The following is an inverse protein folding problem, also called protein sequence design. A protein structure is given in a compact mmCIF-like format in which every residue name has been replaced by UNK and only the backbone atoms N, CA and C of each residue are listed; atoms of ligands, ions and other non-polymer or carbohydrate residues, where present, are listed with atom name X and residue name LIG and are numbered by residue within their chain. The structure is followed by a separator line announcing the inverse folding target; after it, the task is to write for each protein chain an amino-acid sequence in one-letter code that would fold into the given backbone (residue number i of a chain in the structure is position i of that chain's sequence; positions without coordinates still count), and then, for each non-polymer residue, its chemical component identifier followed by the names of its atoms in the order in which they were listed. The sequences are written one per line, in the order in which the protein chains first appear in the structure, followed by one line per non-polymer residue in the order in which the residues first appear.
data_IF_864105212772
#
_entry.id   IF_864105212772
#
_cell.length_a   1.000
_cell.length_b   1.000
_cell.length_c   1.000
_cell.angle_alpha   90.00
_cell.angle_beta   90.00
_cell.angle_gamma   90.00
#
_symmetry.space_group_name_H-M   'P 1'
#
loop_
_entity.id
_entity.type
_entity.pdbx_description
1 polymer ?
#
# COMPACT_ATOMS: atom_id res chain seq x y z
N UNK A 1 39.60 -49.20 -23.79
CA UNK A 1 38.04 -49.20 -23.20
C UNK A 1 38.22 -48.46 -22.19
N UNK A 2 38.25 -47.03 -21.67
CA UNK A 2 38.63 -46.46 -20.03
C UNK A 2 37.01 -46.67 -19.61
N UNK A 3 36.19 -47.35 -18.89
CA UNK A 3 35.53 -46.99 -18.13
C UNK A 3 35.79 -46.21 -17.06
N UNK A 4 35.37 -44.80 -17.33
CA UNK A 4 35.63 -44.27 -15.81
C UNK A 4 34.37 -44.67 -14.85
N UNK A 5 35.10 -45.19 -13.98
CA UNK A 5 33.71 -45.94 -12.56
C UNK A 5 33.57 -44.39 -12.00
N UNK A 6 32.08 -43.78 -12.22
CA UNK A 6 31.46 -42.94 -11.47
C UNK A 6 31.77 -43.28 -10.11
N UNK A 7 32.35 -42.85 -9.47
CA UNK A 7 32.41 -42.23 -7.63
C UNK A 7 31.12 -41.90 -6.84
N UNK A 8 30.46 -43.27 -5.96
CA UNK A 8 29.13 -42.61 -5.25
C UNK A 8 28.82 -41.56 -5.08
N UNK A 9 29.55 -40.59 -4.88
CA UNK A 9 29.16 -39.49 -4.08
C UNK A 9 28.15 -38.36 -5.07
N UNK A 10 28.86 -38.57 -6.57
CA UNK A 10 27.68 -37.84 -7.57
C UNK A 10 26.22 -38.31 -7.13
N UNK A 11 25.99 -39.77 -6.94
CA UNK A 11 24.69 -40.20 -7.17
C UNK A 11 23.79 -39.74 -6.01
N UNK A 12 25.00 -39.41 -4.83
CA UNK A 12 24.19 -39.04 -3.54
C UNK A 12 23.74 -37.68 -3.86
N UNK A 13 24.73 -36.77 -4.57
CA UNK A 13 24.36 -35.58 -4.55
C UNK A 13 23.29 -35.03 -5.36
N UNK A 14 23.03 -36.05 -6.64
CA UNK A 14 21.89 -36.19 -7.65
C UNK A 14 20.47 -36.33 -6.47
N UNK A 15 20.49 -37.52 -5.86
CA UNK A 15 19.94 -37.85 -5.44
C UNK A 15 19.09 -36.65 -3.77
N UNK A 16 19.96 -35.32 -3.47
CA UNK A 16 19.46 -34.96 -2.54
C UNK A 16 18.91 -33.79 -3.56
N UNK A 17 19.16 -33.22 -4.38
CA UNK A 17 19.39 -32.24 -4.97
C UNK A 17 17.63 -32.54 -6.34
N UNK A 18 17.55 -33.96 -6.00
CA UNK A 18 16.06 -34.56 -6.65
C UNK A 18 14.59 -34.65 -5.55
N UNK A 19 14.97 -34.15 -4.06
CA UNK A 19 14.77 -34.89 -2.83
C UNK A 19 14.11 -33.23 -2.69
N UNK A 20 15.41 -32.18 -3.12
CA UNK A 20 14.96 -31.19 -2.39
C UNK A 20 14.32 -30.34 -3.05
N UNK A 21 13.84 -30.56 -4.53
CA UNK A 21 12.64 -30.14 -4.89
C UNK A 21 11.64 -31.14 -5.19
N UNK A 22 11.12 -31.59 -4.53
CA UNK A 22 9.70 -32.46 -4.24
C UNK A 22 8.94 -31.86 -2.82
N UNK A 23 9.52 -30.67 -2.10
CA UNK A 23 8.78 -30.08 -1.23
C UNK A 23 8.74 -28.70 -1.21
N UNK A 24 8.78 -27.39 -2.71
CA UNK A 24 8.54 -26.60 -2.52
C UNK A 24 6.89 -26.42 -2.48
N UNK A 25 6.49 -25.78 -1.77
CA UNK A 25 4.96 -25.86 -1.16
C UNK A 25 4.14 -25.16 -3.23
N UNK A 26 3.99 -25.63 -3.72
CA UNK A 26 3.18 -25.56 -5.00
C UNK A 26 2.21 -24.59 -4.19
N UNK A 27 2.50 -22.92 -4.45
CA UNK A 27 1.31 -22.25 -4.53
C UNK A 27 0.30 -22.36 -5.62
N UNK A 28 -0.56 -23.31 -5.72
CA UNK A 28 -1.65 -23.33 -6.59
C UNK A 28 -2.00 -21.73 -6.99
N UNK A 29 -1.25 -20.90 -7.91
CA UNK A 29 -1.48 -19.10 -7.89
C UNK A 29 -3.16 -19.67 -8.91
N UNK A 30 -4.15 -19.38 -8.20
CA UNK A 30 -5.52 -19.71 -8.22
C UNK A 30 -5.91 -18.38 -9.02
N UNK A 31 -5.87 -18.17 -10.58
CA UNK A 31 -6.21 -16.96 -11.25
C UNK A 31 -7.56 -16.12 -10.90
N UNK A 32 -6.86 -14.96 -11.05
CA UNK A 32 -8.03 -13.96 -10.64
C UNK A 32 -9.42 -13.95 -11.78
N UNK A 33 -10.55 -14.42 -10.94
CA UNK A 33 -11.88 -14.19 -12.07
C UNK A 33 -11.73 -13.37 -13.17
N UNK A 34 -12.14 -13.41 -14.33
CA UNK A 34 -12.92 -12.36 -15.19
C UNK A 34 -14.07 -12.15 -14.58
N UNK A 35 -15.15 -12.70 -14.35
CA UNK A 35 -16.10 -12.20 -14.23
C UNK A 35 -16.36 -11.54 -12.27
N UNK A 36 -16.29 -10.12 -12.53
CA UNK A 36 -16.22 -9.16 -11.32
C UNK A 36 -17.03 -9.43 -10.00
N UNK A 37 -18.48 -9.90 -10.61
CA UNK A 37 -19.38 -10.84 -9.19
C UNK A 37 -18.63 -11.63 -8.26
N UNK A 38 -17.65 -12.53 -9.10
CA UNK A 38 -17.03 -13.93 -8.04
C UNK A 38 -15.48 -13.34 -7.44
N UNK A 39 -15.07 -11.90 -7.91
CA UNK A 39 -14.16 -11.59 -7.32
C UNK A 39 -13.87 -11.69 -5.61
N UNK A 40 -15.25 -11.35 -5.26
CA UNK A 40 -15.40 -11.26 -3.67
C UNK A 40 -15.31 -12.19 -3.01
N UNK A 41 -15.90 -13.26 -3.51
CA UNK A 41 -15.28 -14.74 -3.02
C UNK A 41 -14.07 -15.53 -3.22
N UNK A 42 -13.86 -15.35 -4.00
CA UNK A 42 -12.47 -15.65 -4.69
C UNK A 42 -11.37 -15.07 -3.54
N UNK A 43 -11.86 -13.49 -3.61
CA UNK A 43 -10.54 -12.84 -2.85
C UNK A 43 -10.81 -13.51 -1.02
N UNK A 44 -12.03 -13.77 -0.55
CA UNK A 44 -12.37 -13.88 0.77
C UNK A 44 -11.61 -15.85 1.07
N UNK A 45 -11.80 -16.83 -0.46
CA UNK A 45 -11.53 -17.81 -0.52
C UNK A 45 -9.78 -18.23 -0.22
N UNK A 46 -9.12 -17.17 -0.56
CA UNK A 46 -7.42 -17.15 -0.93
C UNK A 46 -6.83 -16.47 0.64
N UNK A 47 -7.67 -15.24 0.55
CA UNK A 47 -6.88 -14.31 1.76
C UNK A 47 -7.67 -14.95 2.92
N UNK A 48 -7.31 -15.69 3.96
CA UNK A 48 -7.58 -16.39 4.84
C UNK A 48 -7.11 -15.22 6.08
N UNK A 49 -7.57 -15.39 7.35
CA UNK A 49 -7.11 -14.29 8.73
C UNK A 49 -6.08 -14.98 8.71
N UNK A 50 -4.79 -14.08 9.58
CA UNK A 50 -3.23 -14.38 9.45
C UNK A 50 -3.37 -15.77 10.71
N UNK A 51 -4.22 -15.61 11.67
CA UNK A 51 -3.94 -17.04 12.03
C UNK A 51 -4.18 -18.61 11.81
N UNK A 52 -5.15 -18.46 10.64
CA UNK A 52 -5.17 -19.53 9.79
C UNK A 52 -4.27 -19.67 8.73
N UNK A 53 -3.34 -18.84 8.50
CA UNK A 53 -2.07 -18.50 7.25
C UNK A 53 -0.92 -19.07 7.84
N UNK A 54 -0.89 -19.24 9.17
CA UNK A 54 0.29 -20.06 9.40
C UNK A 54 1.50 -19.42 9.37
N UNK A 55 2.56 -20.48 8.84
CA UNK A 55 3.76 -20.43 9.03
C UNK A 55 4.45 -19.96 7.33
N UNK A 56 3.29 -19.43 6.45
CA UNK A 56 3.70 -18.95 5.09
C UNK A 56 3.08 -17.53 5.47
N UNK A 57 3.16 -17.10 6.04
CA UNK A 57 3.52 -15.38 6.39
C UNK A 57 4.77 -15.09 6.26
N UNK A 58 5.17 -13.48 6.07
CA UNK A 58 6.16 -13.25 6.12
C UNK A 58 6.42 -13.45 7.77
N UNK A 59 7.43 -13.83 8.80
CA UNK A 59 7.90 -13.84 10.18
C UNK A 59 7.59 -12.67 10.99
N UNK A 60 8.03 -11.13 10.12
CA UNK A 60 8.27 -10.33 10.80
C UNK A 60 6.92 -9.28 10.29
N UNK A 61 5.71 -9.46 9.80
CA UNK A 61 4.36 -9.62 9.54
C UNK A 61 3.52 -9.95 10.76
N UNK A 62 3.79 -11.66 11.19
CA UNK A 62 3.66 -12.00 12.00
C UNK A 62 3.90 -11.79 13.27
N UNK A 63 5.16 -11.52 13.55
CA UNK A 63 5.16 -10.78 14.37
C UNK A 63 5.01 -9.50 15.16
N UNK A 64 5.06 -8.49 13.86
CA UNK A 64 3.99 -6.96 14.29
C UNK A 64 2.71 -7.34 14.92
N UNK A 65 1.84 -8.38 14.15
CA UNK A 65 0.61 -8.59 14.50
C UNK A 65 0.19 -8.78 15.58
N UNK A 66 1.23 -9.25 16.31
CA UNK A 66 0.96 -10.27 17.73
C UNK A 66 0.70 -9.16 19.02
N UNK A 67 0.54 -7.80 18.91
CA UNK A 67 0.00 -7.18 19.97
C UNK A 67 -0.06 -5.64 19.24
N UNK A 68 -1.01 -5.11 18.54
CA UNK A 68 -1.29 -4.03 18.06
C UNK A 68 -0.84 -2.39 18.74
N UNK A 69 -0.40 -2.01 18.35
CA UNK A 69 -1.01 -0.18 19.30
C UNK A 69 -2.18 0.55 18.42
N UNK A 70 -2.55 1.09 19.17
CA UNK A 70 -4.10 2.00 18.54
C UNK A 70 -3.69 3.38 18.94
N UNK A 71 -3.46 4.67 17.78
CA UNK A 71 -3.53 5.64 18.39
C UNK A 71 -4.55 6.39 17.94
N UNK A 72 -5.15 7.21 18.63
CA UNK A 72 -6.44 7.97 18.28
C UNK A 72 -6.73 9.49 17.97
N UNK A 73 -6.64 9.55 16.64
CA UNK A 73 -6.42 11.17 16.27
C UNK A 73 -7.63 11.65 15.66
N UNK A 74 -8.04 12.45 16.49
CA UNK A 74 -9.70 13.54 16.12
C UNK A 74 -9.37 15.17 16.07
N UNK A 75 -9.28 15.64 14.59
CA UNK A 75 -9.09 16.86 14.92
C UNK A 75 -10.55 17.76 15.79
N UNK A 76 -10.09 18.63 16.81
CA UNK A 76 -10.80 19.16 17.76
C UNK A 76 -11.04 18.68 18.88
N UNK A 77 -10.08 17.63 19.29
CA UNK A 77 -9.83 17.03 20.76
C UNK A 77 -10.35 15.65 20.75
N UNK A 78 -9.92 14.96 21.97
CA UNK A 78 -10.42 13.76 22.20
C UNK A 78 -9.79 12.74 21.62
N UNK A 79 -8.85 12.51 20.58
CA UNK A 79 -7.91 12.12 20.08
C UNK A 79 -6.35 11.90 21.57
N UNK A 80 -5.64 10.90 21.09
CA UNK A 80 -4.37 10.75 22.00
C UNK A 80 -3.43 12.23 20.98
N UNK A 81 -4.17 12.60 19.43
CA UNK A 81 -3.45 13.60 18.89
C UNK A 81 -4.55 14.03 17.90
N UNK A 82 -4.04 15.52 17.64
CA UNK A 82 -5.08 16.55 16.87
C UNK A 82 -5.11 16.47 15.72
N UNK A 83 -3.57 15.97 14.82
CA UNK A 83 -3.06 15.66 14.01
C UNK A 83 -2.34 14.53 13.70
N UNK A 84 -2.30 14.07 12.15
CA UNK A 84 -1.94 12.75 11.56
C UNK A 84 -0.38 12.57 11.76
N UNK A 85 0.17 13.86 11.59
CA UNK A 85 1.98 14.40 11.30
C UNK A 85 2.18 13.84 13.09
N UNK A 86 1.79 14.35 13.72
CA UNK A 86 2.19 14.08 15.24
C UNK A 86 1.54 12.69 15.75
N UNK A 87 0.95 11.87 15.06
CA UNK A 87 1.06 10.65 15.58
C UNK A 87 2.01 9.70 14.75
N UNK A 88 2.51 10.03 13.40
CA UNK A 88 3.41 9.37 13.05
C UNK A 88 5.06 9.40 14.06
N UNK A 89 4.85 10.89 14.20
CA UNK A 89 5.99 11.17 14.59
C UNK A 89 6.04 10.70 16.56
N UNK A 90 5.19 10.18 16.87
CA UNK A 90 5.07 9.58 17.99
C UNK A 90 5.33 7.98 18.19
N UNK A 91 5.35 7.54 16.81
CA UNK A 91 6.14 6.50 16.49
C UNK A 91 7.88 5.99 16.45
N UNK A 92 8.18 5.25 17.03
CA UNK A 92 9.79 5.06 17.25
C UNK A 92 10.11 4.49 15.50
N UNK A 93 11.64 5.14 15.38
CA UNK A 93 12.24 4.49 14.03
C UNK A 93 12.43 2.92 14.63
N UNK A 94 12.09 2.45 13.68
CA UNK A 94 12.59 0.75 14.22
C UNK A 94 11.30 -0.17 14.49
N UNK A 95 10.50 0.44 14.48
CA UNK A 95 9.10 0.19 14.77
C UNK A 95 9.11 -1.41 14.02
N UNK A 96 8.86 -2.54 15.58
CA UNK A 96 8.61 -3.74 15.33
C UNK A 96 6.89 -4.16 15.47
N UNK A 97 5.89 -3.18 15.66
CA UNK A 97 4.83 -3.95 16.17
C UNK A 97 3.62 -3.44 15.13
N UNK A 98 2.43 -3.68 14.89
CA UNK A 98 1.40 -2.91 14.31
C UNK A 98 0.77 -2.02 14.81
N UNK A 99 0.76 -0.11 14.40
CA UNK A 99 0.99 0.61 14.98
C UNK A 99 -0.39 0.54 14.45
N UNK A 100 -1.61 1.04 14.36
CA UNK A 100 -2.96 1.80 13.75
C UNK A 100 -2.95 3.01 14.26
N UNK A 101 -3.05 3.60 13.19
CA UNK A 101 -3.36 5.55 13.61
C UNK A 101 -4.81 5.31 13.24
N UNK A 102 -5.69 5.21 14.34
CA UNK A 102 -7.39 5.46 13.91
C UNK A 102 -7.50 6.83 13.80
N UNK A 103 -7.93 7.20 12.79
CA UNK A 103 -8.17 9.01 12.47
C UNK A 103 -9.63 9.37 12.43
N UNK A 104 -10.32 9.92 13.36
CA UNK A 104 -11.57 10.36 13.37
C UNK A 104 -11.94 11.18 11.77
N UNK A 105 -13.44 11.22 11.86
CA UNK A 105 -13.84 12.58 10.53
C UNK A 105 -13.59 13.85 10.96
N UNK A 106 -12.91 14.16 9.59
CA UNK A 106 -12.31 15.58 9.32
C UNK A 106 -11.83 15.77 8.29
N UNK A 107 -11.36 17.21 7.97
CA UNK A 107 -10.60 17.79 7.25
C UNK A 107 -9.10 17.95 7.63
N UNK A 108 -8.19 17.39 7.80
CA UNK A 108 -6.70 17.31 7.59
C UNK A 108 -6.15 17.31 6.95
N UNK A 109 -5.99 19.02 6.79
CA UNK A 109 -5.19 19.83 5.86
C UNK A 109 -3.55 19.61 5.91
N UNK A 110 -2.93 18.58 5.77
CA UNK A 110 -0.95 18.31 6.19
C UNK A 110 -0.55 17.26 5.12
N UNK A 111 0.81 17.85 4.99
CA UNK A 111 1.17 17.18 4.10
C UNK A 111 2.13 16.15 4.98
N UNK A 112 1.58 14.78 4.36
CA UNK A 112 1.60 13.50 5.48
C UNK A 112 3.14 12.68 4.46
N UNK A 113 3.94 12.49 5.33
CA UNK A 113 5.18 11.13 5.35
C UNK A 113 5.02 10.45 6.27
N UNK A 114 4.94 8.98 5.95
CA UNK A 114 5.58 8.25 6.97
C UNK A 114 6.23 7.60 5.65
N UNK A 115 7.89 7.60 7.00
CA UNK A 115 8.80 7.54 6.52
C UNK A 115 9.75 5.56 6.69
N UNK A 116 10.56 5.29 5.77
CA UNK A 116 11.02 4.18 5.91
C UNK A 116 11.59 3.31 6.84
N UNK A 117 11.88 4.30 7.77
CA UNK A 117 12.04 3.48 8.90
C UNK A 117 11.06 3.13 9.86
N UNK A 118 10.03 3.55 9.68
CA UNK A 118 8.38 3.27 10.56
C UNK A 118 7.54 1.95 9.86
N UNK A 119 8.23 0.80 9.94
CA UNK A 119 7.06 -0.12 9.45
C UNK A 119 6.52 -0.44 9.80
N UNK A 120 4.53 -1.23 9.32
CA UNK A 120 4.05 -1.60 10.24
C UNK A 120 2.88 -0.41 10.64
N UNK A 121 2.75 0.90 10.12
CA UNK A 121 1.59 1.72 10.20
C UNK A 121 0.26 1.46 9.06
N UNK A 122 -0.34 1.46 10.21
CA UNK A 122 -1.94 1.25 9.14
C UNK A 122 -2.63 2.79 9.78
N UNK A 123 -3.20 3.52 8.45
CA UNK A 123 -3.75 4.60 8.61
C UNK A 123 -5.35 4.15 8.40
N UNK A 124 -6.35 4.30 9.70
CA UNK A 124 -7.82 4.01 9.65
C UNK A 124 -8.72 4.63 9.81
N UNK A 125 -9.68 4.86 9.18
CA UNK A 125 -11.04 5.84 8.73
C UNK A 125 -12.15 4.94 9.34
N UNK A 126 -13.05 5.71 9.71
CA UNK A 126 -14.19 5.12 9.75
C UNK A 126 -15.19 4.82 8.37
N UNK A 127 -15.12 3.61 7.99
CA UNK A 127 -16.02 3.42 6.15
C UNK A 127 -17.42 4.29 6.02
N UNK A 128 -17.88 4.32 7.04
CA UNK A 128 -19.34 5.51 7.45
C UNK A 128 -18.84 6.88 7.20
N UNK A 129 -17.81 7.38 7.52
CA UNK A 129 -17.37 8.98 7.48
C UNK A 129 -15.68 9.02 7.36
N UNK A 130 -15.19 8.47 6.44
CA UNK A 130 -13.87 9.05 5.74
C UNK A 130 -13.23 10.04 6.08
N UNK A 131 -12.17 10.07 6.89
CA UNK A 131 -11.07 11.42 6.96
C UNK A 131 -10.89 11.73 5.83
N UNK A 132 -10.95 13.39 5.04
CA UNK A 132 -10.26 13.92 4.35
C UNK A 132 -9.01 14.41 4.55
N UNK A 133 -7.56 13.59 4.25
CA UNK A 133 -6.53 13.97 3.47
C UNK A 133 -6.00 14.61 2.89
N UNK A 134 -5.53 16.06 2.87
CA UNK A 134 -5.90 17.50 1.92
C UNK A 134 -4.52 17.40 2.13
N UNK A 135 -3.91 18.23 0.75
CA UNK A 135 -2.95 18.98 0.65
C UNK A 135 -3.14 19.80 -0.64
N UNK A 136 -2.39 21.22 -0.99
CA UNK A 136 -2.28 21.76 -2.37
C UNK A 136 -0.92 21.67 -2.93
N UNK A 137 0.28 20.67 -2.85
CA UNK A 137 1.38 20.95 -3.57
C UNK A 137 1.26 20.46 -4.89
N UNK A 138 1.96 20.99 -5.52
CA UNK A 138 2.31 21.35 -6.93
C UNK A 138 3.80 20.46 -7.36
N UNK A 139 4.14 20.31 -8.33
CA UNK A 139 5.06 19.74 -8.98
C UNK A 139 6.45 21.26 -8.73
N UNK A 140 6.03 22.27 -9.45
CA UNK A 140 6.62 23.63 -9.09
C UNK A 140 7.39 24.30 -7.97
N UNK A 141 6.02 23.61 -6.86
CA UNK A 141 6.91 24.00 -5.88
C UNK A 141 7.63 22.45 -4.94
N UNK A 142 7.54 21.73 -5.23
CA UNK A 142 8.04 19.97 -4.70
C UNK A 142 8.57 19.38 -5.61
N UNK A 143 8.48 19.63 -7.05
CA UNK A 143 9.34 18.39 -8.13
C UNK A 143 7.70 17.46 -7.83
N UNK A 144 7.50 16.51 -8.97
CA UNK A 144 6.16 15.96 -9.08
C UNK A 144 6.01 14.64 -7.84
N UNK A 145 7.19 13.80 -7.68
CA UNK A 145 7.23 13.15 -6.53
C UNK A 145 6.82 13.42 -5.20
N UNK A 146 7.50 14.94 -4.83
CA UNK A 146 7.15 15.00 -3.31
C UNK A 146 5.62 15.57 -3.50
N UNK A 147 5.33 16.25 -4.65
CA UNK A 147 3.78 16.66 -4.43
C UNK A 147 2.96 16.41 -3.42
N UNK A 148 3.57 14.84 -3.28
CA UNK A 148 1.90 14.54 -2.62
C UNK A 148 1.46 14.71 -1.42
N UNK A 149 0.29 14.72 -1.38
CA UNK A 149 -0.62 14.85 -0.04
C UNK A 149 -0.38 13.61 0.63
N UNK A 150 -0.05 12.25 0.83
CA UNK A 150 0.09 11.44 1.56
C UNK A 150 1.54 10.83 0.73
N UNK A 151 2.79 10.63 1.09
CA UNK A 151 4.01 10.35 1.10
C UNK A 151 3.92 8.77 2.24
N UNK A 152 4.31 7.44 1.80
CA UNK A 152 4.27 6.41 2.35
C UNK A 152 5.47 5.77 1.82
N UNK A 153 6.55 5.62 2.36
CA UNK A 153 7.98 5.00 2.75
C UNK A 153 8.07 3.62 3.00
N UNK A 154 7.24 3.29 4.33
CA UNK A 154 7.40 2.50 5.12
C UNK A 154 6.51 1.08 4.55
N UNK A 155 7.47 0.15 4.73
CA UNK A 155 7.57 -1.29 4.33
C UNK A 155 5.85 -2.01 5.15
N UNK A 156 4.96 -2.61 4.93
CA UNK A 156 3.64 -3.39 5.33
C UNK A 156 2.71 -1.68 5.67
N UNK A 157 2.70 -0.63 4.97
CA UNK A 157 1.88 0.33 5.03
C UNK A 157 0.45 0.14 4.62
N UNK A 158 -0.67 0.34 5.77
CA UNK A 158 -2.09 -0.10 5.58
C UNK A 158 -3.04 1.35 5.41
N UNK A 159 -3.42 1.49 4.42
CA UNK A 159 -4.26 2.62 4.31
C UNK A 159 -6.00 2.14 4.58
N UNK A 160 -6.55 2.37 4.90
CA UNK A 160 -8.26 1.87 5.51
C UNK A 160 -9.05 2.84 5.20
N UNK A 161 -10.05 3.18 4.23
CA UNK A 161 -11.48 4.04 4.59
C UNK A 161 -11.00 5.30 5.01
N UNK A 162 -10.08 5.59 4.05
CA UNK A 162 -9.60 6.99 3.79
C UNK A 162 -9.95 8.12 2.33
N UNK A 163 -10.48 9.43 2.75
CA UNK A 163 -10.15 9.97 1.17
C UNK A 163 -9.02 11.15 1.24
N UNK A 164 -7.81 10.95 0.33
CA UNK A 164 -6.78 11.07 0.56
C UNK A 164 -6.03 11.86 -1.26
N UNK A 165 -6.51 13.36 -1.02
CA UNK A 165 -6.57 14.51 -2.17
C UNK A 165 -6.19 15.46 -2.36
N UNK A 166 -5.40 15.04 -3.40
CA UNK A 166 -4.74 16.95 -3.61
C UNK A 166 -5.79 17.46 -4.15
N UNK A 167 -5.86 18.98 -3.61
CA UNK A 167 -6.54 19.90 -4.29
C UNK A 167 -6.02 21.05 -4.91
N UNK A 168 -4.58 20.61 -5.28
CA UNK A 168 -4.41 22.05 -6.32
C UNK A 168 -5.57 22.08 -7.54
N UNK A 169 -5.52 23.52 -8.25
CA UNK A 169 -6.27 23.57 -9.31
C UNK A 169 -6.06 22.65 -10.25
N UNK A 170 -7.54 22.49 -11.50
CA UNK A 170 -6.97 21.54 -12.76
C UNK A 170 -6.09 22.45 -13.34
N UNK A 171 -5.21 21.73 -14.16
CA UNK A 171 -3.76 22.19 -14.83
C UNK A 171 -4.94 22.43 -16.09
N UNK A 172 -4.80 23.96 -16.76
CA UNK A 172 -5.27 24.58 -17.80
C UNK A 172 -4.40 24.74 -18.97
N UNK A 173 -3.05 23.77 -19.12
CA UNK A 173 -2.44 23.47 -20.07
C UNK A 173 -1.66 24.21 -20.68
N UNK A 174 -1.27 25.24 -19.64
CA UNK A 174 -0.35 26.55 -19.88
C UNK A 174 0.23 26.58 -18.18
N UNK A 175 -0.20 25.75 -17.40
CA UNK A 175 0.88 25.85 -15.66
C UNK A 175 1.83 25.39 -15.94
N UNK A 176 3.00 25.52 -16.07
CA UNK A 176 4.26 24.71 -15.72
C UNK A 176 4.58 24.14 -14.38
N UNK A 177 4.29 22.62 -14.38
CA UNK A 177 4.94 22.16 -12.49
C UNK A 177 3.22 22.25 -12.37
N UNK A 178 2.05 21.59 -12.95
CA UNK A 178 0.95 21.83 -12.60
C UNK A 178 0.68 20.12 -12.13
N UNK A 179 1.57 19.22 -11.92
CA UNK A 179 1.82 17.54 -11.48
C UNK A 179 1.24 17.99 -10.12
N UNK A 180 0.57 16.98 -9.48
CA UNK A 180 -0.15 17.52 -8.10
C UNK A 180 -0.65 16.11 -8.30
N UNK A 181 0.39 15.13 -6.86
CA UNK A 181 0.03 13.71 -6.78
C UNK A 181 -0.66 13.60 -5.22
N UNK A 182 -1.72 13.12 -5.05
CA UNK A 182 -2.35 12.66 -3.95
C UNK A 182 -1.64 11.47 -2.84
N UNK A 183 -1.80 10.32 -3.64
CA UNK A 183 -0.41 9.53 -3.31
C UNK A 183 0.64 9.14 -3.58
N UNK A 184 2.00 8.96 -3.34
CA UNK A 184 2.92 8.28 -3.50
C UNK A 184 2.93 7.07 -2.44
N UNK A 185 3.18 6.14 -3.21
CA UNK A 185 3.29 4.60 -2.66
C UNK A 185 5.06 4.05 -2.78
N UNK A 186 5.81 3.93 -2.30
CA UNK A 186 7.29 3.17 -2.73
C UNK A 186 7.31 2.32 -1.54
N UNK A 187 6.99 1.85 -0.60
CA UNK A 187 6.74 0.70 0.60
C UNK A 187 6.47 -0.39 0.33
N UNK A 188 7.27 -1.58 0.39
CA UNK A 188 7.11 -2.61 -0.05
C UNK A 188 6.04 -3.66 0.45
N UNK A 189 4.99 -4.07 0.16
CA UNK A 189 3.83 -4.94 0.83
C UNK A 189 3.06 -3.75 1.12
N UNK A 190 2.36 -2.75 0.69
CA UNK A 190 1.66 -1.79 1.16
C UNK A 190 0.25 -2.66 0.64
N UNK A 191 -0.79 -2.06 1.39
CA UNK A 191 -2.44 -2.07 0.91
C UNK A 191 -3.16 -0.99 0.87
N UNK A 192 -3.80 -1.13 0.33
CA UNK A 192 -4.98 0.09 0.33
C UNK A 192 -6.74 -0.43 0.36
N UNK A 193 -7.61 -0.12 1.80
CA UNK A 193 -8.46 -0.61 1.34
C UNK A 193 -9.49 0.58 1.37
N UNK A 194 -10.30 0.46 0.20
CA UNK A 194 -11.87 1.18 0.34
C UNK A 194 -11.45 2.82 0.75
N UNK A 195 -9.98 2.89 -0.26
CA UNK A 195 -10.05 4.49 -0.19
C UNK A 195 -10.14 5.70 -1.50
N UNK A 196 -10.68 6.28 -1.41
CA UNK A 196 -10.53 7.59 -2.40
C UNK A 196 -9.46 8.15 -2.59
N UNK A 197 -9.08 8.01 -3.99
CA UNK A 197 -7.68 8.89 -4.23
C UNK A 197 -7.86 9.88 -5.21
N UNK A 198 -7.65 11.15 -4.94
CA UNK A 198 -8.22 11.73 -6.14
C UNK A 198 -7.04 13.28 -6.24
N UNK A 199 -7.01 13.43 -7.57
CA UNK A 199 -6.08 14.84 -8.11
C UNK A 199 -6.61 14.96 -9.41
N UNK A 200 -5.80 15.08 -10.40
CA UNK A 200 -5.80 15.54 -11.45
C UNK A 200 -4.90 14.75 -12.14
N UNK A 201 -3.54 15.68 -12.67
CA UNK A 201 -1.88 15.11 -13.33
C UNK A 201 -1.81 14.54 -11.93
N UNK A 202 -0.83 13.44 -12.42
CA UNK A 202 -0.12 12.52 -11.91
C UNK A 202 -0.62 12.20 -10.42
N UNK A 203 -2.14 12.01 -10.03
CA UNK A 203 -2.74 11.62 -8.67
C UNK A 203 -2.50 10.58 -8.08
N UNK A 204 -1.86 9.09 -8.66
CA UNK A 204 -1.15 8.00 -7.89
C UNK A 204 -0.10 8.01 -8.76
N UNK A 205 0.81 8.05 -7.59
CA UNK A 205 2.50 7.55 -7.72
C UNK A 205 2.70 6.46 -7.00
N UNK A 206 2.67 5.33 -7.87
CA UNK A 206 2.59 4.08 -7.69
C UNK A 206 3.96 3.60 -7.96
N UNK A 207 4.83 4.58 -6.87
CA UNK A 207 6.61 4.55 -6.97
C UNK A 207 7.54 2.96 -7.52
N UNK A 208 7.36 2.04 -6.55
CA UNK A 208 7.92 1.13 -6.35
C UNK A 208 7.96 0.13 -5.52
N UNK A 209 7.99 -1.44 -5.72
CA UNK A 209 7.56 -2.14 -4.43
C UNK A 209 6.55 -2.87 -5.03
N UNK A 210 5.50 -3.62 -4.40
CA UNK A 210 4.79 -4.44 -4.17
C UNK A 210 3.62 -3.70 -3.27
N UNK A 211 2.62 -3.59 -4.39
CA UNK A 211 1.25 -2.98 -3.42
C UNK A 211 -0.01 -3.44 -3.83
N UNK A 212 -0.94 -3.39 -2.95
CA UNK A 212 -2.51 -4.05 -3.55
C UNK A 212 -3.78 -2.90 -3.35
N UNK A 213 -4.17 -2.48 -4.42
CA UNK A 213 -5.27 -1.35 -3.94
C UNK A 213 -6.77 -2.76 -3.95
N UNK A 214 -7.45 -2.68 -3.13
CA UNK A 214 -8.97 -3.07 -3.37
C UNK A 214 -10.35 -2.10 -3.03
N UNK A 215 -11.16 -2.21 -3.59
CA UNK A 215 -12.06 -1.38 -3.58
C UNK A 215 -12.02 0.07 -3.66
N UNK A 216 -10.43 0.84 -4.03
CA UNK A 216 -10.47 1.46 -4.30
C UNK A 216 -11.09 2.64 -5.59
N UNK A 217 -11.56 4.25 -5.52
CA UNK A 217 -11.56 4.69 -6.30
C UNK A 217 -10.53 5.73 -6.47
N UNK A 218 -9.98 5.62 -7.70
CA UNK A 218 -8.68 6.20 -8.45
C UNK A 218 -8.98 7.30 -9.30
N UNK A 219 -9.21 8.34 -8.96
CA UNK A 219 -9.71 9.94 -10.03
C UNK A 219 -8.27 10.44 -10.38
N UNK A 220 -8.38 10.76 -11.85
CA UNK A 220 -7.60 11.65 -12.21
C UNK A 220 -7.28 12.38 -13.79
N UNK A 221 -6.36 12.50 -14.79
CA UNK A 221 -6.78 13.33 -15.62
C UNK A 221 -5.54 12.73 -16.56
N UNK A 222 -4.18 13.39 -16.71
CA UNK A 222 -3.36 13.11 -17.09
C UNK A 222 -2.26 12.13 -16.76
N UNK A 223 -2.10 11.06 -16.82
CA UNK A 223 -0.56 10.07 -15.97
C UNK A 223 -1.26 9.66 -14.81
N UNK A 224 -2.55 10.06 -14.31
CA UNK A 224 -3.01 9.69 -13.04
C UNK A 224 -3.25 8.37 -12.22
N UNK A 225 -2.51 7.35 -12.65
CA UNK A 225 -1.09 5.76 -12.36
C UNK A 225 -0.03 6.22 -13.05
N UNK A 226 1.18 6.21 -12.19
CA UNK A 226 2.07 6.11 -12.64
C UNK A 226 3.34 5.87 -11.93
N UNK A 227 4.00 5.29 -12.43
CA UNK A 227 5.41 4.69 -11.23
C UNK A 227 5.97 3.89 -12.01
N UNK A 228 6.79 2.90 -11.14
CA UNK A 228 7.53 1.18 -11.29
C UNK A 228 6.96 0.50 -10.17
N UNK A 229 6.31 0.83 -9.74
CA UNK A 229 5.42 -0.52 -8.80
C UNK A 229 4.59 -1.96 -9.71
N UNK A 230 4.96 -2.91 -9.09
CA UNK A 230 4.52 -3.93 -8.94
C UNK A 230 2.93 -4.17 -8.73
N UNK A 231 1.71 -4.16 -8.80
CA UNK A 231 0.51 -3.50 -7.97
C UNK A 231 -0.83 -4.56 -8.80
N UNK A 232 -1.37 -4.50 -7.51
CA UNK A 232 -2.47 -5.47 -7.95
C UNK A 232 -4.03 -4.99 -7.95
N UNK A 233 -4.75 -4.11 -8.98
CA UNK A 233 -5.84 -3.59 -8.46
C UNK A 233 -7.24 -4.25 -9.10
N UNK A 234 -7.79 -4.33 -7.91
CA UNK A 234 -9.20 -4.73 -7.42
C UNK A 234 -9.77 -3.47 -7.04
N UNK A 235 -9.99 -2.59 -7.71
CA UNK A 235 -10.28 -1.48 -8.20
C UNK A 235 -11.50 -0.46 -9.07
N UNK A 236 -11.92 0.71 -8.68
CA UNK A 236 -12.74 1.29 -9.65
C UNK A 236 -12.05 2.30 -10.26
N UNK A 237 -11.67 2.60 -11.22
CA UNK A 237 -11.42 3.87 -11.91
C UNK A 237 -11.93 4.15 -12.60
N UNK A 238 -12.07 5.65 -12.79
CA UNK A 238 -12.49 6.72 -13.67
C UNK A 238 -11.84 7.67 -13.74
N UNK A 239 -11.40 7.89 -15.64
CA UNK A 239 -10.21 9.02 -15.80
C UNK A 239 -11.68 10.20 -16.18
N UNK A 240 -10.87 11.21 -15.65
CA UNK A 240 -12.11 12.72 -16.02
C UNK A 240 -11.98 12.58 -17.59
N UNK A 241 -12.76 12.78 -18.06
CA UNK A 241 -13.15 13.30 -19.53
C UNK A 241 -12.87 14.52 -19.85
N UNK A 242 -12.52 15.40 -20.31
CA UNK A 242 -12.88 16.68 -20.78
C UNK A 242 -14.26 17.42 -20.62
N UNK A 243 -14.60 18.22 -20.33
CA UNK A 243 -15.56 18.70 -20.56
C UNK A 243 -15.46 20.52 -20.91
#
# INVERSE_FOLDING_TARGET
MDGKRIEGNEVYALAMCVSILLFAPIVVSQPIPADKSQVEAWFNGIIKPVKERGTTLDPELVQAETEPRIIKVMQGGGGEFDTITKAIESVPSGNAKRVIISVGPGSYKEKIRIERNKPFITLLGDPKNMPNLTFDGTAKQYGTVDSATLITESNYFVGANLNIVNSAPRPDGKMVGAQAVALRVSGDRSAFYNCKIIGFQDTLCDDRGNHFFKDCHIRGTVDFIFGSGTSLYLVFIFPMREI
#
